data_IF_440474624415
#
_entry.id   IF_440474624415
#
_cell.length_a   1.000
_cell.length_b   1.000
_cell.length_c   1.000
_cell.angle_alpha   90.00
_cell.angle_beta   90.00
_cell.angle_gamma   90.00
#
_symmetry.space_group_name_H-M   'P 1'
#
loop_
_entity.id
_entity.type
_entity.pdbx_description
1 polymer ?
#
# COMPACT_ATOMS: atom_id res chain seq x y z
N UNK A 1 -11.54 -23.52 -18.93
CA UNK A 1 -12.22 -23.75 -17.60
C UNK A 1 -12.01 -24.06 -16.86
N UNK A 2 -11.68 -23.35 -15.81
CA UNK A 2 -10.43 -23.60 -14.63
C UNK A 2 -11.29 -22.22 -13.75
N UNK A 3 -13.06 -22.65 -13.15
CA UNK A 3 -13.05 -21.42 -11.74
C UNK A 3 -12.11 -22.08 -10.98
N UNK A 4 -11.70 -21.45 -10.30
CA UNK A 4 -10.59 -21.53 -8.96
C UNK A 4 -11.35 -20.51 -7.86
N UNK A 5 -12.04 -21.06 -7.77
CA UNK A 5 -13.11 -20.77 -6.55
C UNK A 5 -12.23 -20.46 -4.98
N UNK A 6 -11.71 -19.21 -4.58
CA UNK A 6 -10.64 -19.11 -3.73
C UNK A 6 -10.19 -18.01 -3.76
N UNK A 7 -10.23 -16.52 -4.13
CA UNK A 7 -10.00 -15.36 -4.71
C UNK A 7 -9.66 -14.91 -2.95
N UNK A 8 -8.58 -14.83 -2.46
CA UNK A 8 -7.83 -14.46 -1.27
C UNK A 8 -8.62 -12.71 -1.39
N UNK A 9 -8.92 -12.44 -0.19
CA UNK A 9 -9.59 -11.21 0.38
C UNK A 9 -8.29 -10.56 1.11
N UNK A 10 -7.71 -9.18 0.82
CA UNK A 10 -7.17 -8.52 0.76
C UNK A 10 -7.56 -8.37 2.14
N UNK A 11 -7.23 -7.93 3.24
CA UNK A 11 -7.34 -7.12 4.16
C UNK A 11 -6.49 -5.89 4.50
N UNK A 12 -7.29 -4.49 4.28
CA UNK A 12 -6.62 -3.02 4.30
C UNK A 12 -6.71 -2.39 5.77
N UNK A 13 -5.95 -2.00 6.96
CA UNK A 13 -6.34 -1.76 8.50
C UNK A 13 -6.32 0.06 7.48
N UNK A 14 -7.16 0.52 8.22
CA UNK A 14 -7.71 1.99 7.81
C UNK A 14 -7.77 2.87 8.87
N UNK A 15 -7.04 4.03 9.18
CA UNK A 15 -7.67 5.77 10.20
C UNK A 15 -8.88 6.22 9.04
N UNK A 16 -9.53 6.83 9.85
CA UNK A 16 -10.27 7.98 8.90
C UNK A 16 -9.18 9.30 8.80
N UNK A 17 -9.97 9.91 7.70
CA UNK A 17 -9.78 11.20 7.45
C UNK A 17 -8.19 11.75 6.35
N UNK A 18 -8.23 12.62 5.86
CA UNK A 18 -8.75 13.88 7.11
C UNK A 18 -10.10 14.26 7.33
N UNK A 19 -10.53 14.43 5.95
CA UNK A 19 -11.48 15.28 5.73
C UNK A 19 -10.59 16.94 5.22
N UNK A 20 -11.75 17.93 4.48
CA UNK A 20 -11.54 18.91 4.66
C UNK A 20 -10.92 20.02 4.93
N UNK A 21 -9.80 20.24 5.53
CA UNK A 21 -9.48 21.26 6.65
C UNK A 21 -10.47 22.15 6.85
N UNK A 22 -11.09 22.38 5.94
CA UNK A 22 -11.58 24.03 5.65
C UNK A 22 -13.50 24.15 6.65
N UNK A 23 -13.51 22.55 7.07
CA UNK A 23 -14.94 21.73 7.91
C UNK A 23 -16.01 21.84 7.05
N UNK A 24 -15.89 22.39 6.38
CA UNK A 24 -17.64 21.80 5.34
C UNK A 24 -17.29 19.94 4.47
N UNK A 25 -16.31 19.87 4.54
CA UNK A 25 -16.29 18.42 3.46
C UNK A 25 -15.36 17.04 4.80
N UNK A 26 -15.41 17.73 5.76
CA UNK A 26 -15.12 17.05 7.16
C UNK A 26 -16.79 15.64 7.09
N UNK A 27 -17.76 16.73 7.02
CA UNK A 27 -19.17 15.70 6.70
C UNK A 27 -18.93 14.53 5.64
N UNK A 28 -18.97 15.11 4.39
CA UNK A 28 -18.40 14.42 3.19
C UNK A 28 -17.46 13.20 3.31
N UNK A 29 -16.07 13.61 3.81
CA UNK A 29 -15.50 12.52 4.10
C UNK A 29 -16.36 10.99 5.04
N UNK A 30 -16.95 11.87 6.36
CA UNK A 30 -17.66 11.12 7.50
C UNK A 30 -18.64 10.17 6.80
N UNK A 31 -19.47 10.99 5.91
CA UNK A 31 -20.48 9.85 5.31
C UNK A 31 -20.40 8.71 4.22
N UNK A 32 -18.67 9.15 3.73
CA UNK A 32 -18.60 7.81 2.47
C UNK A 32 -17.40 6.90 3.61
N UNK A 33 -17.05 7.54 4.75
CA UNK A 33 -16.47 6.61 4.99
C UNK A 33 -16.78 4.67 5.66
N UNK A 34 -17.89 5.17 6.22
CA UNK A 34 -19.31 3.82 6.17
C UNK A 34 -19.26 3.16 5.12
N UNK A 35 -20.38 3.48 3.56
CA UNK A 35 -19.95 2.88 3.09
C UNK A 35 -18.78 2.60 2.53
N UNK A 36 -17.78 2.81 2.10
CA UNK A 36 -16.35 1.82 1.55
C UNK A 36 -16.52 1.49 3.02
N UNK A 37 -16.26 1.41 4.50
CA UNK A 37 -16.07 0.20 5.32
C UNK A 37 -17.11 -1.18 5.41
N UNK A 38 -18.11 -0.95 4.43
CA UNK A 38 -19.16 -1.49 4.20
C UNK A 38 -19.28 -2.53 2.94
N UNK A 39 -18.33 -1.93 2.13
CA UNK A 39 -17.93 -3.03 0.92
C UNK A 39 -16.34 -3.60 0.86
N UNK A 40 -17.08 -4.91 -0.42
CA UNK A 40 -15.80 -5.37 -0.98
C UNK A 40 -15.29 -4.58 -2.15
N UNK A 41 -14.20 -4.30 -3.08
CA UNK A 41 -13.53 -3.99 -4.14
C UNK A 41 -12.72 -5.38 -4.93
N UNK A 42 -13.25 -5.03 -6.06
CA UNK A 42 -12.26 -5.57 -7.12
C UNK A 42 -10.89 -4.76 -7.54
N UNK A 43 -9.75 -4.87 -7.85
CA UNK A 43 -8.24 -4.36 -8.52
C UNK A 43 -8.67 -3.85 -10.37
N UNK A 44 -8.66 -2.80 -10.38
CA UNK A 44 -9.16 -2.35 -11.76
C UNK A 44 -7.44 -2.59 -12.50
N UNK A 45 -7.75 -2.41 -13.78
CA UNK A 45 -6.52 -2.63 -14.61
C UNK A 45 -5.45 -1.29 -14.41
N UNK A 46 -5.76 0.07 -14.32
CA UNK A 46 -5.92 1.12 -14.32
C UNK A 46 -5.21 1.43 -12.78
N UNK A 47 -4.24 0.74 -12.18
CA UNK A 47 -3.29 0.83 -11.35
C UNK A 47 -1.88 0.41 -11.81
N UNK A 48 -1.08 1.27 -10.97
CA UNK A 48 0.50 1.27 -11.38
C UNK A 48 1.40 1.69 -9.87
N UNK A 49 2.67 2.25 -9.95
CA UNK A 49 3.02 2.14 -9.18
C UNK A 49 2.70 3.59 -8.31
N UNK A 50 2.14 4.90 -9.16
CA UNK A 50 1.52 5.73 -8.30
C UNK A 50 0.50 5.47 -7.94
N UNK A 51 -0.64 4.75 -7.70
CA UNK A 51 -1.95 4.47 -7.02
C UNK A 51 -2.47 2.77 -7.59
N UNK A 52 -3.04 2.03 -6.66
CA UNK A 52 -4.21 1.09 -6.94
C UNK A 52 -5.40 1.49 -7.09
N UNK A 53 -6.28 1.59 -8.25
CA UNK A 53 -7.68 1.37 -7.82
C UNK A 53 -8.80 0.72 -8.15
N UNK A 54 -9.95 0.44 -7.36
CA UNK A 54 -10.51 -0.29 -6.95
C UNK A 54 -12.05 0.13 -7.63
N UNK A 55 -12.95 -0.90 -7.83
CA UNK A 55 -14.48 -0.82 -7.79
C UNK A 55 -15.00 -1.93 -7.43
N UNK A 56 -16.20 -0.96 -6.42
CA UNK A 56 -16.93 -1.77 -5.29
C UNK A 56 -17.69 -3.25 -6.20
N UNK A 57 -17.28 -4.30 -5.74
CA UNK A 57 -18.50 -5.37 -6.32
C UNK A 57 -19.63 -6.26 -5.60
N UNK A 58 -19.54 -5.58 -4.47
CA UNK A 58 -20.95 -6.29 -3.48
C UNK A 58 -21.76 -5.06 -2.71
N UNK A 59 -21.44 -3.53 -3.01
CA UNK A 59 -22.52 -2.39 -2.90
C UNK A 59 -23.65 -3.06 -3.93
N UNK A 60 -24.67 -2.71 -3.01
CA UNK A 60 -26.25 -3.14 -3.57
C UNK A 60 -26.48 -1.92 -4.86
N UNK A 61 -25.85 -1.43 -6.00
CA UNK A 61 -26.06 -0.99 -6.75
C UNK A 61 -25.94 0.90 -6.36
N UNK A 62 -25.40 0.95 -5.99
CA UNK A 62 -25.25 2.74 -5.36
C UNK A 62 -23.70 2.76 -5.39
N UNK A 63 -23.45 3.62 -6.64
CA UNK A 63 -21.82 4.06 -6.45
C UNK A 63 -21.64 4.44 -5.34
N UNK A 64 -20.01 4.50 -4.76
CA UNK A 64 -19.76 5.22 -4.05
C UNK A 64 -19.76 6.81 -4.31
N UNK A 65 -20.15 7.93 -3.70
CA UNK A 65 -20.82 9.52 -3.49
C UNK A 65 -19.20 10.10 -3.28
N UNK A 66 -18.09 10.16 -4.46
CA UNK A 66 -16.87 10.67 -4.39
C UNK A 66 -17.53 12.25 -4.30
N UNK A 67 -16.32 12.82 -4.42
CA UNK A 67 -16.51 14.39 -4.69
C UNK A 67 -15.41 15.14 -5.07
N UNK A 68 -15.04 16.41 -5.26
CA UNK A 68 -13.62 17.36 -5.39
C UNK A 68 -13.85 17.72 -4.03
N UNK A 69 -12.50 18.32 -3.02
CA UNK A 69 -12.42 19.29 -2.15
C UNK A 69 -11.08 20.14 -2.66
N UNK A 70 -10.93 21.08 -1.68
CA UNK A 70 -9.78 22.32 -2.03
C UNK A 70 -8.40 21.18 -2.23
N UNK A 71 -7.37 21.37 -2.60
CA UNK A 71 -5.83 20.43 -3.01
C UNK A 71 -5.14 20.73 -1.69
N UNK A 72 -5.07 19.17 -1.06
CA UNK A 72 -4.50 18.77 0.15
C UNK A 72 -3.34 18.21 -0.12
N UNK A 73 -2.38 18.05 0.94
CA UNK A 73 -1.06 17.63 0.89
C UNK A 73 -1.30 15.86 0.80
N UNK A 74 -0.97 15.03 -0.23
CA UNK A 74 -1.28 13.70 -0.23
C UNK A 74 0.20 13.08 0.47
N UNK A 75 -0.50 11.79 0.99
CA UNK A 75 1.04 11.09 1.28
C UNK A 75 0.48 9.37 0.60
N UNK A 76 1.29 8.43 1.28
CA UNK A 76 1.48 7.21 0.38
C UNK A 76 0.22 6.34 1.70
N UNK A 77 -0.50 5.62 1.20
CA UNK A 77 -2.13 5.19 1.67
C UNK A 77 -3.42 6.49 1.58
N UNK A 78 -3.09 7.48 1.23
CA UNK A 78 -3.87 8.15 0.71
C UNK A 78 -5.24 7.67 0.23
N UNK A 79 -6.55 7.27 0.47
CA UNK A 79 -7.85 7.12 -0.28
C UNK A 79 -8.39 7.96 -0.41
N UNK A 80 -8.03 8.21 -2.08
CA UNK A 80 -8.88 9.34 -2.81
C UNK A 80 -10.21 8.74 -3.43
N UNK A 81 -11.77 9.57 -3.22
CA UNK A 81 -12.88 8.64 -4.05
C UNK A 81 -12.92 9.99 -5.22
N UNK A 82 -12.76 10.15 -5.96
CA UNK A 82 -13.10 11.04 -7.32
C UNK A 82 -14.77 10.65 -7.20
N UNK A 83 -14.93 11.78 -8.43
CA UNK A 83 -16.60 11.59 -8.14
C UNK A 83 -17.35 10.44 -9.56
N UNK A 84 -16.48 9.58 -9.81
CA UNK A 84 -16.95 8.57 -10.45
C UNK A 84 -17.04 6.93 -9.73
N UNK A 85 -16.67 7.31 -8.34
CA UNK A 85 -17.08 6.44 -7.11
C UNK A 85 -16.35 5.39 -6.95
N UNK A 86 -14.56 5.43 -7.95
CA UNK A 86 -14.10 4.42 -7.69
C UNK A 86 -12.76 4.54 -6.62
N UNK A 87 -12.18 3.92 -5.38
CA UNK A 87 -11.43 4.33 -4.78
C UNK A 87 -10.01 4.38 -5.22
N UNK A 88 -9.32 5.50 -4.75
CA UNK A 88 -7.88 5.39 -5.63
C UNK A 88 -6.83 5.31 -4.34
N UNK A 89 -5.95 4.36 -4.38
CA UNK A 89 -4.95 4.65 -2.87
C UNK A 89 -3.96 4.59 -3.33
N UNK A 90 -3.33 6.06 -3.02
CA UNK A 90 -2.17 6.67 -3.48
C UNK A 90 -0.78 5.65 -3.05
N UNK A 91 0.09 5.63 -3.90
CA UNK A 91 1.37 4.52 -3.94
C UNK A 91 2.81 5.59 -3.69
N UNK A 92 3.76 4.84 -3.62
CA UNK A 92 5.75 5.93 -3.55
C UNK A 92 5.52 7.04 -4.93
N UNK A 93 4.75 6.53 -5.68
CA UNK A 93 5.27 7.59 -6.82
C UNK A 93 3.92 8.39 -6.96
N UNK A 94 2.95 8.31 -5.94
CA UNK A 94 1.58 9.74 -6.14
C UNK A 94 2.20 11.15 -6.35
N UNK A 95 1.64 11.70 -6.46
CA UNK A 95 1.47 13.70 -6.85
C UNK A 95 1.47 13.89 -5.18
N UNK A 96 1.80 14.96 -4.78
CA UNK A 96 2.45 15.46 -3.57
C UNK A 96 1.24 16.17 -3.11
N UNK A 97 0.17 16.44 -4.19
CA UNK A 97 -1.20 17.18 -3.44
C UNK A 97 -2.37 16.65 -4.14
N UNK A 98 -3.45 16.64 -4.20
CA UNK A 98 -4.47 15.91 -4.31
C UNK A 98 -6.03 16.89 -4.22
N UNK A 99 -7.07 16.98 -5.36
CA UNK A 99 -8.37 17.57 -4.88
C UNK A 99 -9.68 17.01 -4.59
N UNK A 100 -9.14 15.36 -4.55
CA UNK A 100 -10.21 14.64 -4.51
C UNK A 100 -10.81 14.25 -2.70
N UNK A 101 -12.52 13.78 -2.77
CA UNK A 101 -12.19 13.71 -1.26
C UNK A 101 -11.70 12.16 -0.50
N UNK A 102 -11.35 12.81 0.62
CA UNK A 102 -10.69 11.38 1.68
C UNK A 102 -11.04 11.05 2.90
N UNK A 103 -11.53 10.19 2.16
CA UNK A 103 -12.74 9.24 3.64
C UNK A 103 -11.70 8.73 4.63
N UNK A 104 -10.05 8.15 4.15
CA UNK A 104 -9.40 7.22 4.57
C UNK A 104 -7.93 7.26 4.34
N UNK A 105 -7.22 6.87 4.74
CA UNK A 105 -5.80 6.54 4.96
C UNK A 105 -5.07 5.30 5.34
N UNK A 106 -4.79 4.24 4.24
CA UNK A 106 -4.11 3.18 4.29
C UNK A 106 -3.16 3.03 5.71
N UNK A 107 -3.01 2.27 6.85
CA UNK A 107 -1.82 2.14 7.59
C UNK A 107 -0.87 1.82 7.04
N UNK A 108 0.20 2.96 7.46
CA UNK A 108 2.15 1.93 6.77
C UNK A 108 2.36 0.80 6.97
N UNK A 109 1.91 0.09 7.76
CA UNK A 109 1.75 -1.11 8.27
C UNK A 109 1.31 -2.53 6.93
N UNK A 110 0.21 -1.66 6.26
CA UNK A 110 -0.39 -2.32 5.18
C UNK A 110 -0.28 -2.21 3.78
N UNK A 111 0.91 -1.24 3.88
CA UNK A 111 0.80 -0.40 2.58
C UNK A 111 1.79 -1.65 1.17
N UNK A 112 2.46 -2.50 1.90
CA UNK A 112 3.27 -3.76 1.17
C UNK A 112 1.81 -4.00 0.72
N UNK A 113 0.69 -4.75 1.16
CA UNK A 113 -0.36 -5.19 0.82
C UNK A 113 -0.39 -4.71 -0.55
N UNK A 114 -0.91 -3.96 -0.40
CA UNK A 114 -1.41 -2.58 -1.63
C UNK A 114 -0.34 -3.02 -2.97
N UNK A 115 1.31 -3.02 -3.23
CA UNK A 115 1.87 -2.81 -4.05
C UNK A 115 1.87 -4.29 -4.31
N UNK A 116 1.61 -5.43 -3.34
CA UNK A 116 1.11 -6.85 -4.27
C UNK A 116 -0.07 -7.47 -4.22
N UNK A 117 -1.22 -6.42 -4.85
CA UNK A 117 -2.21 -6.78 -5.11
C UNK A 117 -2.32 -6.37 -6.63
N UNK A 118 -3.30 -7.71 -7.27
CA UNK A 118 -2.94 -7.91 -8.28
C UNK A 118 -4.34 -7.55 -9.33
N UNK A 119 -4.50 -7.39 -10.21
CA UNK A 119 -5.82 -7.00 -11.25
C UNK A 119 -7.20 -8.16 -11.07
N UNK A 120 -8.16 -7.70 -10.56
CA UNK A 120 -9.31 -8.71 -10.17
C UNK A 120 -9.37 -9.18 -8.85
N UNK A 121 -7.93 -9.15 -8.30
CA UNK A 121 -7.97 -9.34 -6.51
C UNK A 121 -9.04 -8.81 -5.43
N UNK A 122 -9.37 -9.55 -4.61
CA UNK A 122 -10.80 -8.59 -3.79
C UNK A 122 -9.56 -8.02 -2.59
N UNK A 123 -10.48 -6.96 -2.29
CA UNK A 123 -10.13 -6.41 -0.94
C UNK A 123 -10.95 -5.71 0.03
N UNK A 124 -11.12 -5.16 1.09
CA UNK A 124 -11.96 -4.58 1.72
C UNK A 124 -11.13 -3.94 2.53
N UNK A 125 -11.41 -2.76 3.11
CA UNK A 125 -11.07 -1.46 4.28
C UNK A 125 -11.47 -1.78 5.71
N UNK A 126 -10.76 -1.77 6.68
CA UNK A 126 -10.68 -2.16 7.67
C UNK A 126 -10.70 -1.16 8.97
N UNK A 127 -11.66 -0.76 9.63
CA UNK A 127 -11.26 0.34 10.67
C UNK A 127 -10.01 -0.03 11.76
N UNK A 128 -9.34 0.93 11.74
CA UNK A 128 -8.49 0.66 12.31
C UNK A 128 -8.38 1.98 13.69
N UNK A 129 -7.67 2.09 15.30
CA UNK A 129 -7.34 2.94 16.10
C UNK A 129 -6.14 3.64 15.59
N UNK A 130 -5.57 4.89 16.35
CA UNK A 130 -4.35 5.23 15.88
C UNK A 130 -3.37 4.35 16.72
N UNK A 131 -3.71 3.66 18.41
CA UNK A 131 -3.35 2.85 18.53
C UNK A 131 -2.99 1.58 18.02
N UNK A 132 -3.48 0.98 17.20
CA UNK A 132 -3.40 0.18 16.65
C UNK A 132 -2.66 -0.10 15.29
N UNK A 133 -2.75 1.06 14.99
CA UNK A 133 -1.88 1.39 13.31
C UNK A 133 -0.52 1.70 14.27
N UNK A 134 0.21 2.00 15.47
CA UNK A 134 0.94 2.27 15.84
C UNK A 134 1.73 0.67 16.03
N UNK A 135 0.83 0.26 17.06
CA UNK A 135 1.27 -1.34 17.11
C UNK A 135 1.53 -1.89 16.05
N UNK A 136 0.92 -1.94 15.16
CA UNK A 136 0.91 -2.84 13.79
C UNK A 136 2.24 -2.43 13.24
N UNK A 137 2.64 -1.30 12.99
CA UNK A 137 4.13 -0.85 12.62
C UNK A 137 5.12 -1.10 13.45
N UNK A 138 5.11 -1.13 14.84
CA UNK A 138 6.02 -1.85 15.42
C UNK A 138 6.53 -3.17 15.58
N UNK A 139 5.31 -3.85 15.12
CA UNK A 139 5.34 -5.34 15.31
C UNK A 139 6.00 -5.94 13.56
N UNK A 140 5.51 -5.01 12.58
CA UNK A 140 6.19 -4.64 11.05
C UNK A 140 8.06 -4.63 11.27
N UNK A 141 8.31 -3.55 11.83
CA UNK A 141 9.68 -3.38 11.64
C UNK A 141 10.46 -4.30 12.86
N UNK A 142 9.65 -4.79 13.73
CA UNK A 142 10.27 -5.86 14.66
C UNK A 142 10.80 -7.25 13.95
N UNK A 143 9.67 -7.83 13.26
CA UNK A 143 9.96 -8.49 11.96
C UNK A 143 10.83 -8.65 10.93
N UNK A 144 10.91 -7.07 10.83
CA UNK A 144 12.25 -7.37 9.79
C UNK A 144 13.22 -6.65 10.48
N UNK A 145 13.42 -6.15 11.43
CA UNK A 145 15.04 -6.59 12.47
C UNK A 145 15.23 -8.28 12.38
N UNK A 146 14.35 -8.57 12.60
CA UNK A 146 14.50 -10.26 12.61
C UNK A 146 15.15 -10.84 11.66
N UNK A 147 15.08 -10.54 10.65
CA UNK A 147 15.11 -10.89 9.04
C UNK A 147 16.22 -10.17 9.00
N UNK A 148 16.67 -9.21 9.19
CA UNK A 148 17.39 -8.07 8.90
C UNK A 148 18.94 -9.15 8.52
N UNK A 149 19.64 -8.74 7.88
CA UNK A 149 20.48 -9.51 6.98
C UNK A 149 21.91 -9.55 8.17
N UNK A 150 22.31 -10.76 8.48
CA UNK A 150 23.65 -10.17 9.45
C UNK A 150 25.13 -9.34 8.43
N UNK A 151 24.96 -8.51 8.05
CA UNK A 151 26.24 -8.01 7.45
C UNK A 151 27.66 -8.41 8.13
N UNK A 152 28.13 -9.50 7.06
CA UNK A 152 29.10 -10.18 7.09
C UNK A 152 29.95 -9.07 7.45
N UNK A 153 31.10 -9.95 9.19
CA UNK A 153 32.26 -8.47 9.64
C UNK A 153 32.72 -8.51 8.24
N UNK A 154 33.57 -6.84 8.69
CA UNK A 154 34.58 -6.26 7.75
C UNK A 154 36.18 -7.29 7.73
N UNK A 155 36.15 -8.23 8.30
CA UNK A 155 37.59 -8.95 7.70
C UNK A 155 37.05 -9.87 7.83
N UNK A 156 35.89 -10.44 7.30
CA UNK A 156 35.23 -11.97 6.42
C UNK A 156 36.03 -11.42 5.13
N UNK A 157 35.76 -10.45 4.46
CA UNK A 157 36.13 -10.08 2.89
C UNK A 157 37.51 -9.73 2.85
N UNK A 158 38.50 -10.46 2.17
CA UNK A 158 39.69 -10.25 1.64
C UNK A 158 39.38 -9.67 0.46
N UNK A 159 39.21 -8.47 0.57
CA UNK A 159 39.09 -7.80 -0.49
C UNK A 159 40.89 -7.53 -2.14
N UNK A 160 41.69 -7.91 -1.09
CA UNK A 160 42.65 -8.22 -2.15
C UNK A 160 42.43 -9.74 -2.43
N UNK A 161 41.97 -10.81 -1.94
CA UNK A 161 41.31 -12.00 -2.53
C UNK A 161 40.77 -11.50 -3.90
N UNK A 162 39.64 -10.73 -3.90
CA UNK A 162 38.96 -10.87 -4.66
C UNK A 162 39.54 -9.94 -5.87
N UNK A 163 39.90 -8.89 -5.47
CA UNK A 163 40.97 -8.34 -6.42
C UNK A 163 41.89 -9.14 -7.30
N UNK A 164 42.36 -10.16 -6.60
CA UNK A 164 43.32 -11.22 -7.00
C UNK A 164 43.15 -11.67 -8.58
N UNK A 165 41.90 -12.26 -8.79
CA UNK A 165 41.22 -13.05 -9.59
C UNK A 165 41.94 -14.51 -9.56
N UNK A 166 41.08 -15.40 -10.40
CA UNK A 166 41.04 -16.66 -10.14
C UNK A 166 42.15 -17.05 -10.99
N UNK A 167 42.75 -16.57 -11.51
CA UNK A 167 43.70 -16.77 -12.02
C UNK A 167 45.49 -16.95 -11.51
N UNK A 168 45.41 -16.93 -10.76
CA UNK A 168 46.70 -17.03 -10.03
C UNK A 168 47.39 -18.40 -9.71
N UNK A 169 46.77 -18.96 -9.47
CA UNK A 169 47.20 -20.62 -9.27
C UNK A 169 47.54 -21.39 -10.29
N UNK A 170 48.41 -20.83 -11.73
CA UNK A 170 49.21 -21.09 -12.85
C UNK A 170 50.62 -21.31 -12.71
N UNK A 171 51.09 -20.54 -11.64
CA UNK A 171 52.75 -19.96 -12.20
C UNK A 171 53.54 -21.74 -10.84
N UNK A 172 52.92 -22.27 -10.72
CA UNK A 172 54.41 -23.42 -10.15
C UNK A 172 53.85 -25.19 -10.36
N UNK A 173 53.35 -24.94 -11.87
CA UNK A 173 54.28 -26.36 -12.45
C UNK A 173 54.96 -26.56 -13.45
N UNK A 174 56.56 -26.08 -13.49
CA UNK A 174 57.59 -26.52 -14.22
C UNK A 174 57.53 -27.95 -14.18
N UNK A 175 57.13 -28.56 -15.77
CA UNK A 175 57.88 -30.37 -15.61
C UNK A 175 59.10 -29.89 -15.93
#
# INVERSE_FOLDING_TARGET
>A
DGGGDGAFLWELRVLPGPGDPSGEQTEVAAAVLQPLLGADFAVLPRSDRMAVMVSAIDAEGAPLSGGQQLSEACVSGTVQLPPDGNPVILLAEHQTTGGYAVPAVVIQADLWKVGQMRVGERMRFVRTTREGATAALRELHAQADEVRPVAPEQDEFDLGLLASGVNQLGEDVKM
#
